data_IF_227544251775
#
_entry.id   IF_227544251775
#
_cell.length_a   1.000
_cell.length_b   1.000
_cell.length_c   1.000
_cell.angle_alpha   90.00
_cell.angle_beta   90.00
_cell.angle_gamma   90.00
#
_symmetry.space_group_name_H-M   'P 1'
#
loop_
_entity.id
_entity.type
_entity.pdbx_description
1 polymer ?
#
# COMPACT_ATOMS: atom_id res chain seq x y z
N UNK A 2 3.89 13.12 1.61
CA UNK A 2 4.57 12.66 2.82
C UNK A 2 3.61 11.90 3.73
N UNK A 3 2.49 12.52 4.09
CA UNK A 3 1.41 11.75 4.71
C UNK A 3 1.10 10.68 3.65
N UNK A 4 0.63 11.10 2.49
CA UNK A 4 0.39 10.20 1.34
C UNK A 4 1.57 9.34 0.92
N UNK A 5 2.77 9.92 0.92
CA UNK A 5 3.94 9.15 0.52
C UNK A 5 4.17 8.02 1.49
N UNK A 6 4.05 8.32 2.79
CA UNK A 6 4.36 7.30 3.76
C UNK A 6 3.25 6.28 3.74
N UNK A 7 2.12 6.66 3.19
CA UNK A 7 1.05 5.69 3.06
C UNK A 7 1.50 4.65 2.08
N UNK A 8 2.05 5.13 0.97
CA UNK A 8 2.51 4.28 -0.10
C UNK A 8 3.70 3.45 0.36
N UNK A 9 4.62 4.10 1.06
CA UNK A 9 5.68 3.42 1.80
C UNK A 9 5.21 2.22 2.58
N UNK A 10 4.16 2.40 3.37
CA UNK A 10 3.70 1.36 4.31
C UNK A 10 3.08 0.14 3.64
N UNK A 11 2.57 0.34 2.42
CA UNK A 11 1.94 -0.71 1.66
C UNK A 11 2.91 -1.55 0.79
N UNK A 12 4.20 -1.36 0.99
CA UNK A 12 5.18 -2.05 0.17
C UNK A 12 5.35 -3.53 0.45
N UNK A 13 5.18 -4.34 -0.60
CA UNK A 13 5.41 -5.80 -0.54
C UNK A 13 6.89 -6.15 -0.41
N UNK A 14 7.20 -7.43 -0.28
CA UNK A 14 8.62 -7.78 -0.20
C UNK A 14 9.27 -7.81 -1.59
N UNK A 15 8.51 -8.29 -2.59
CA UNK A 15 8.83 -8.09 -4.00
C UNK A 15 9.28 -6.66 -4.30
N UNK A 16 8.43 -5.72 -3.86
CA UNK A 16 8.65 -4.30 -4.03
C UNK A 16 10.00 -3.91 -3.50
N UNK A 17 10.26 -4.19 -2.24
CA UNK A 17 11.53 -3.74 -1.70
C UNK A 17 12.72 -4.43 -2.31
N UNK A 18 12.58 -5.72 -2.60
CA UNK A 18 13.69 -6.52 -3.14
C UNK A 18 14.28 -5.93 -4.39
N UNK A 19 13.42 -5.77 -5.39
CA UNK A 19 13.74 -5.01 -6.59
C UNK A 19 14.42 -3.66 -6.31
N UNK A 20 13.70 -2.76 -5.64
CA UNK A 20 14.22 -1.44 -5.29
C UNK A 20 15.61 -1.52 -4.72
N UNK A 21 15.78 -2.33 -3.70
CA UNK A 21 17.04 -2.39 -3.02
C UNK A 21 18.11 -2.90 -3.96
N UNK A 22 17.71 -3.72 -4.92
CA UNK A 22 18.69 -4.27 -5.82
C UNK A 22 19.20 -3.18 -6.74
N UNK A 23 18.29 -2.61 -7.52
CA UNK A 23 18.55 -1.41 -8.32
C UNK A 23 19.46 -0.46 -7.59
N UNK A 24 19.12 -0.18 -6.34
CA UNK A 24 19.92 0.72 -5.53
C UNK A 24 21.32 0.18 -5.31
N UNK A 25 21.43 -1.11 -5.02
CA UNK A 25 22.75 -1.64 -4.72
C UNK A 25 23.55 -1.70 -6.03
N UNK A 26 22.83 -1.69 -7.14
CA UNK A 26 23.44 -1.61 -8.46
C UNK A 26 23.53 -0.18 -8.99
N UNK A 27 23.22 0.76 -8.09
CA UNK A 27 23.31 2.19 -8.36
C UNK A 27 22.45 2.69 -9.52
N UNK A 28 21.51 1.88 -9.98
CA UNK A 28 20.64 2.25 -11.10
C UNK A 28 19.67 3.40 -10.81
N UNK A 29 20.22 4.59 -10.56
CA UNK A 29 19.40 5.72 -10.14
C UNK A 29 19.27 6.88 -11.15
N UNK A 30 19.66 6.64 -12.41
CA UNK A 30 19.46 7.60 -13.51
C UNK A 30 19.43 6.85 -14.83
N UNK A 31 18.85 7.51 -15.85
CA UNK A 31 18.65 6.92 -17.17
C UNK A 31 19.88 6.24 -17.73
N UNK A 32 21.00 6.94 -17.71
CA UNK A 32 22.24 6.32 -18.15
C UNK A 32 22.72 5.19 -17.24
N UNK A 33 22.26 5.19 -15.99
CA UNK A 33 22.67 4.15 -15.04
C UNK A 33 21.67 3.00 -15.03
N UNK A 34 20.65 3.12 -15.88
CA UNK A 34 19.57 2.12 -15.97
C UNK A 34 20.07 0.68 -16.18
N UNK A 35 19.23 -0.31 -15.86
CA UNK A 35 19.61 -1.73 -15.98
C UNK A 35 18.51 -2.53 -16.68
N UNK A 36 18.88 -3.48 -17.52
CA UNK A 36 17.92 -4.34 -18.20
C UNK A 36 17.16 -5.18 -17.20
N UNK A 37 15.86 -5.41 -17.46
CA UNK A 37 15.01 -6.20 -16.57
C UNK A 37 15.69 -7.52 -16.24
N UNK A 38 15.99 -8.25 -17.31
CA UNK A 38 16.61 -9.57 -17.25
C UNK A 38 17.72 -9.67 -16.21
N UNK A 39 18.62 -8.70 -16.19
CA UNK A 39 19.74 -8.75 -15.28
C UNK A 39 19.24 -8.87 -13.83
N UNK A 40 18.11 -8.22 -13.55
CA UNK A 40 17.52 -8.23 -12.21
C UNK A 40 16.71 -9.52 -11.96
N UNK A 41 15.90 -9.89 -12.95
CA UNK A 41 15.17 -11.17 -12.93
C UNK A 41 16.10 -12.30 -12.51
N UNK A 42 17.17 -12.44 -13.28
CA UNK A 42 18.11 -13.54 -13.10
C UNK A 42 18.96 -13.42 -11.85
N UNK A 43 18.61 -12.48 -10.99
CA UNK A 43 19.26 -12.37 -9.70
C UNK A 43 18.24 -12.69 -8.60
N UNK A 44 16.97 -12.56 -8.97
CA UNK A 44 15.88 -12.77 -8.04
C UNK A 44 14.96 -13.86 -8.57
N UNK A 45 14.91 -14.95 -7.81
CA UNK A 45 14.09 -16.10 -8.14
C UNK A 45 12.63 -15.76 -7.87
N UNK A 46 11.96 -15.28 -8.91
CA UNK A 46 10.54 -14.94 -8.81
C UNK A 46 9.84 -15.60 -9.94
N UNK A 47 8.52 -15.43 -9.94
CA UNK A 47 7.73 -15.88 -11.06
C UNK A 47 7.90 -14.91 -12.23
N UNK A 48 6.89 -14.89 -13.09
CA UNK A 48 6.77 -13.88 -14.13
C UNK A 48 5.64 -12.92 -13.78
N UNK A 49 4.40 -13.39 -13.91
CA UNK A 49 3.24 -12.55 -13.60
C UNK A 49 3.37 -11.94 -12.19
N UNK A 50 4.22 -12.53 -11.35
CA UNK A 50 4.55 -11.99 -10.03
C UNK A 50 5.60 -10.86 -10.15
N UNK A 51 6.68 -11.16 -10.85
CA UNK A 51 7.69 -10.17 -11.18
C UNK A 51 7.15 -9.11 -12.15
N UNK A 52 6.19 -9.45 -13.00
CA UNK A 52 5.60 -8.43 -13.85
C UNK A 52 4.61 -7.54 -13.11
N UNK A 53 3.91 -8.11 -12.14
CA UNK A 53 2.94 -7.33 -11.40
C UNK A 53 3.67 -6.33 -10.55
N UNK A 54 4.78 -6.77 -9.96
CA UNK A 54 5.63 -5.87 -9.21
C UNK A 54 6.05 -4.64 -10.05
N UNK A 55 6.69 -4.90 -11.19
CA UNK A 55 7.16 -3.80 -12.01
C UNK A 55 6.04 -2.89 -12.45
N UNK A 56 4.87 -3.47 -12.70
CA UNK A 56 3.71 -2.65 -13.02
C UNK A 56 3.30 -1.70 -11.90
N UNK A 57 3.27 -2.21 -10.67
CA UNK A 57 3.02 -1.38 -9.51
C UNK A 57 4.12 -0.34 -9.40
N UNK A 58 5.33 -0.79 -9.06
CA UNK A 58 6.46 0.10 -8.81
C UNK A 58 6.56 1.29 -9.80
N UNK A 59 6.28 1.01 -11.07
CA UNK A 59 6.24 2.06 -12.07
C UNK A 59 5.00 2.93 -11.86
N UNK A 60 3.85 2.28 -11.64
CA UNK A 60 2.60 3.02 -11.43
C UNK A 60 2.66 4.02 -10.28
N UNK A 61 3.28 3.63 -9.18
CA UNK A 61 3.45 4.57 -8.09
C UNK A 61 4.67 5.46 -8.30
N UNK A 62 5.19 5.47 -9.52
CA UNK A 62 6.27 6.36 -9.89
C UNK A 62 7.46 6.21 -8.91
N UNK A 63 7.89 4.98 -8.68
CA UNK A 63 9.10 4.77 -7.88
C UNK A 63 10.25 4.28 -8.74
N UNK A 64 9.98 4.02 -10.02
CA UNK A 64 11.03 3.58 -10.94
C UNK A 64 10.77 4.08 -12.33
N UNK A 65 11.85 4.13 -13.10
CA UNK A 65 11.78 4.68 -14.42
C UNK A 65 12.19 3.63 -15.40
N UNK A 66 11.51 3.66 -16.54
CA UNK A 66 11.76 2.70 -17.60
C UNK A 66 12.37 3.42 -18.78
N UNK A 67 13.43 2.83 -19.32
CA UNK A 67 13.99 3.32 -20.56
C UNK A 67 13.64 2.34 -21.63
N UNK A 68 13.04 2.85 -22.71
CA UNK A 68 12.53 1.98 -23.76
C UNK A 68 13.52 1.72 -24.91
N UNK A 69 13.15 2.14 -26.11
CA UNK A 69 13.92 1.81 -27.30
C UNK A 69 13.85 0.34 -27.68
N UNK A 70 14.87 -0.13 -28.38
CA UNK A 70 14.92 -1.53 -28.76
C UNK A 70 15.49 -2.37 -27.63
N UNK A 71 16.05 -3.52 -27.99
CA UNK A 71 16.71 -4.44 -27.04
C UNK A 71 15.72 -4.90 -25.96
N UNK A 72 16.19 -4.94 -24.72
CA UNK A 72 15.30 -5.15 -23.59
C UNK A 72 15.12 -3.81 -22.86
N UNK A 73 14.14 -3.75 -21.97
CA UNK A 73 13.91 -2.56 -21.16
C UNK A 73 14.88 -2.44 -19.98
N UNK A 74 15.27 -1.20 -19.72
CA UNK A 74 16.08 -0.86 -18.55
C UNK A 74 15.37 0.04 -17.53
N UNK A 75 15.85 -0.04 -16.29
CA UNK A 75 15.13 0.49 -15.14
C UNK A 75 16.00 1.31 -14.18
N UNK A 76 15.51 2.47 -13.79
CA UNK A 76 16.20 3.23 -12.75
C UNK A 76 15.23 3.61 -11.65
N UNK A 77 15.80 3.84 -10.48
CA UNK A 77 15.08 4.44 -9.40
C UNK A 77 14.72 5.89 -9.74
N UNK A 78 13.48 6.30 -9.56
CA UNK A 78 13.19 7.72 -9.56
C UNK A 78 13.66 8.41 -8.26
N UNK A 79 13.41 9.72 -8.18
CA UNK A 79 13.59 10.52 -6.97
C UNK A 79 12.92 9.80 -5.82
N UNK A 80 11.63 9.55 -6.01
CA UNK A 80 10.79 8.98 -4.98
C UNK A 80 11.20 7.55 -4.66
N UNK A 81 11.37 6.74 -5.71
CA UNK A 81 11.92 5.39 -5.56
C UNK A 81 13.17 5.41 -4.69
N UNK A 82 14.05 6.36 -4.91
CA UNK A 82 15.27 6.38 -4.15
C UNK A 82 15.05 6.70 -2.69
N UNK A 83 14.16 7.64 -2.38
CA UNK A 83 13.78 7.93 -0.99
C UNK A 83 13.40 6.60 -0.31
N UNK A 84 12.38 5.95 -0.89
CA UNK A 84 11.88 4.66 -0.41
C UNK A 84 12.99 3.74 0.09
N UNK A 85 14.11 3.71 -0.61
CA UNK A 85 15.17 2.81 -0.19
C UNK A 85 16.02 3.35 0.95
N UNK A 86 16.31 4.64 0.97
CA UNK A 86 17.16 5.18 2.02
C UNK A 86 16.36 5.19 3.31
N UNK A 87 15.06 5.03 3.16
CA UNK A 87 14.14 5.01 4.28
C UNK A 87 13.95 3.58 4.78
N UNK A 88 13.24 2.77 4.00
CA UNK A 88 12.98 1.37 4.33
C UNK A 88 14.21 0.55 4.77
N UNK A 89 15.16 0.39 3.87
CA UNK A 89 16.34 -0.44 4.10
C UNK A 89 17.21 0.08 5.25
N UNK A 90 17.43 1.39 5.32
CA UNK A 90 18.43 1.94 6.25
C UNK A 90 17.88 2.28 7.64
N UNK A 91 16.74 2.95 7.69
CA UNK A 91 16.18 3.40 8.96
C UNK A 91 14.78 2.84 9.19
N UNK B 2 2.83 15.29 -0.94
CA UNK B 2 2.32 16.52 -1.58
C UNK B 2 3.19 16.92 -2.77
N UNK B 3 4.49 17.04 -2.56
CA UNK B 3 5.38 17.11 -3.70
C UNK B 3 5.13 15.82 -4.48
N UNK B 4 5.43 14.68 -3.86
CA UNK B 4 5.13 13.36 -4.41
C UNK B 4 3.67 13.13 -4.81
N UNK B 5 2.73 13.60 -4.01
CA UNK B 5 1.34 13.41 -4.34
C UNK B 5 0.99 14.16 -5.59
N UNK B 6 1.50 15.36 -5.73
CA UNK B 6 1.14 16.12 -6.91
C UNK B 6 1.86 15.55 -8.12
N UNK B 7 2.90 14.78 -7.86
CA UNK B 7 3.57 14.11 -8.95
C UNK B 7 2.66 13.09 -9.53
N UNK B 8 2.00 12.37 -8.63
CA UNK B 8 1.08 11.31 -8.99
C UNK B 8 -0.14 11.90 -9.67
N UNK B 9 -0.62 13.00 -9.10
CA UNK B 9 -1.67 13.84 -9.68
C UNK B 9 -1.43 14.14 -11.12
N UNK B 10 -0.22 14.59 -11.42
CA UNK B 10 0.09 15.10 -12.75
C UNK B 10 0.16 14.02 -13.83
N UNK B 11 0.40 12.78 -13.41
CA UNK B 11 0.52 11.66 -14.31
C UNK B 11 -0.80 10.93 -14.58
N UNK B 12 -1.92 11.49 -14.11
CA UNK B 12 -3.22 10.87 -14.31
C UNK B 12 -3.72 10.85 -15.76
N UNK B 13 -4.07 9.67 -16.25
CA UNK B 13 -4.65 9.49 -17.57
C UNK B 13 -6.11 9.91 -17.59
N UNK B 14 -6.75 9.84 -18.76
CA UNK B 14 -8.14 10.28 -18.81
C UNK B 14 -9.06 9.22 -18.25
N UNK B 15 -8.72 7.95 -18.53
CA UNK B 15 -9.33 6.77 -17.89
C UNK B 15 -9.37 6.95 -16.37
N UNK B 16 -8.20 7.25 -15.80
CA UNK B 16 -8.05 7.49 -14.37
C UNK B 16 -9.05 8.49 -13.86
N UNK B 17 -9.08 9.67 -14.44
CA UNK B 17 -10.00 10.68 -13.95
C UNK B 17 -11.46 10.28 -14.11
N UNK B 18 -11.79 9.70 -15.28
CA UNK B 18 -13.17 9.35 -15.63
C UNK B 18 -13.81 8.49 -14.55
N UNK B 19 -13.14 7.40 -14.25
CA UNK B 19 -13.52 6.52 -13.16
C UNK B 19 -13.69 7.26 -11.84
N UNK B 20 -12.62 7.93 -11.40
CA UNK B 20 -12.64 8.68 -10.16
C UNK B 20 -13.83 9.60 -10.10
N UNK B 21 -13.99 10.39 -11.14
CA UNK B 21 -15.03 11.40 -11.12
C UNK B 21 -16.39 10.74 -11.05
N UNK B 22 -16.46 9.56 -11.63
CA UNK B 22 -17.74 8.87 -11.63
C UNK B 22 -18.11 8.37 -10.25
N UNK B 23 -17.24 7.54 -9.66
CA UNK B 23 -17.32 7.13 -8.26
C UNK B 23 -17.71 8.27 -7.37
N UNK B 24 -17.05 9.41 -7.56
CA UNK B 24 -17.35 10.62 -6.82
C UNK B 24 -18.78 11.09 -7.07
N UNK B 25 -19.18 11.18 -8.33
CA UNK B 25 -20.50 11.68 -8.63
C UNK B 25 -21.56 10.71 -8.11
N UNK B 26 -21.14 9.47 -7.89
CA UNK B 26 -21.99 8.43 -7.33
C UNK B 26 -21.74 8.28 -5.82
N UNK B 27 -20.99 9.24 -5.29
CA UNK B 27 -20.71 9.32 -3.86
C UNK B 27 -20.07 8.07 -3.24
N UNK B 28 -19.53 7.19 -4.06
CA UNK B 28 -18.87 5.99 -3.57
C UNK B 28 -17.58 6.23 -2.78
N UNK B 29 -17.68 6.86 -1.61
CA UNK B 29 -16.49 7.28 -0.88
C UNK B 29 -16.23 6.61 0.46
N UNK B 30 -16.94 5.51 0.71
CA UNK B 30 -16.71 4.60 1.86
C UNK B 30 -17.19 3.21 1.54
N UNK B 31 -16.68 2.24 2.30
CA UNK B 31 -16.98 0.81 2.10
C UNK B 31 -18.45 0.52 1.91
N UNK B 32 -19.29 0.95 2.84
CA UNK B 32 -20.72 0.79 2.69
C UNK B 32 -21.29 1.57 1.46
N UNK B 33 -20.58 2.59 0.98
CA UNK B 33 -21.06 3.36 -0.16
C UNK B 33 -20.48 2.85 -1.48
N UNK B 34 -19.69 1.77 -1.39
CA UNK B 34 -18.98 1.17 -2.51
C UNK B 34 -19.92 0.81 -3.68
N UNK B 35 -19.36 0.67 -4.89
CA UNK B 35 -20.14 0.33 -6.08
C UNK B 35 -19.52 -0.83 -6.86
N UNK B 36 -20.35 -1.70 -7.45
CA UNK B 36 -19.90 -2.83 -8.26
C UNK B 36 -19.21 -2.35 -9.51
N UNK B 37 -18.12 -3.02 -9.90
CA UNK B 37 -17.34 -2.59 -11.04
C UNK B 37 -18.27 -2.40 -12.23
N UNK B 38 -19.02 -3.44 -12.52
CA UNK B 38 -19.95 -3.52 -13.64
C UNK B 38 -20.77 -2.26 -13.82
N UNK B 39 -21.28 -1.74 -12.72
CA UNK B 39 -22.15 -0.57 -12.78
C UNK B 39 -21.41 0.59 -13.42
N UNK B 40 -20.11 0.66 -13.17
CA UNK B 40 -19.26 1.74 -13.71
C UNK B 40 -18.84 1.44 -15.13
N UNK B 41 -18.38 0.21 -15.36
CA UNK B 41 -18.10 -0.25 -16.71
C UNK B 41 -19.21 0.12 -17.67
N UNK B 42 -20.43 -0.29 -17.32
CA UNK B 42 -21.57 -0.13 -18.20
C UNK B 42 -22.05 1.31 -18.32
N UNK B 43 -21.24 2.22 -17.82
CA UNK B 43 -21.54 3.63 -17.93
C UNK B 43 -20.43 4.28 -18.77
N UNK B 44 -19.29 3.61 -18.82
CA UNK B 44 -18.14 4.11 -19.54
C UNK B 44 -17.73 3.10 -20.61
N UNK B 45 -17.82 3.54 -21.85
CA UNK B 45 -17.48 2.68 -22.96
C UNK B 45 -15.97 2.55 -23.04
N UNK B 46 -15.43 1.52 -22.41
CA UNK B 46 -14.01 1.26 -22.44
C UNK B 46 -13.78 -0.14 -22.88
N UNK B 47 -12.51 -0.49 -23.04
CA UNK B 47 -12.15 -1.85 -23.34
C UNK B 47 -12.23 -2.65 -22.06
N UNK B 48 -11.48 -3.75 -22.00
CA UNK B 48 -11.36 -4.54 -20.80
C UNK B 48 -9.98 -4.33 -20.27
N UNK B 49 -8.99 -4.92 -20.94
CA UNK B 49 -7.60 -4.79 -20.51
C UNK B 49 -7.20 -3.32 -20.30
N UNK B 50 -8.01 -2.42 -20.84
CA UNK B 50 -7.84 -0.98 -20.68
C UNK B 50 -8.49 -0.52 -19.38
N UNK B 51 -9.74 -0.92 -19.19
CA UNK B 51 -10.47 -0.72 -17.94
C UNK B 51 -9.91 -1.54 -16.77
N UNK B 52 -9.29 -2.68 -17.03
CA UNK B 52 -8.64 -3.39 -15.96
C UNK B 52 -7.28 -2.82 -15.62
N UNK B 53 -6.59 -2.23 -16.59
CA UNK B 53 -5.29 -1.65 -16.29
C UNK B 53 -5.45 -0.42 -15.44
N UNK B 54 -6.49 0.34 -15.77
CA UNK B 54 -6.84 1.51 -14.99
C UNK B 54 -7.06 1.13 -13.53
N UNK B 55 -8.01 0.25 -13.24
CA UNK B 55 -8.29 -0.17 -11.85
C UNK B 55 -7.08 -0.71 -11.15
N UNK B 56 -6.22 -1.40 -11.88
CA UNK B 56 -4.98 -1.88 -11.28
C UNK B 56 -4.09 -0.75 -10.82
N UNK B 57 -3.91 0.26 -11.68
CA UNK B 57 -3.15 1.45 -11.30
C UNK B 57 -3.83 2.13 -10.11
N UNK B 58 -5.01 2.70 -10.36
CA UNK B 58 -5.77 3.46 -9.36
C UNK B 58 -5.72 2.82 -7.96
N UNK B 59 -5.85 1.51 -7.90
CA UNK B 59 -5.72 0.82 -6.63
C UNK B 59 -4.27 0.85 -6.19
N UNK B 60 -3.34 0.55 -7.08
CA UNK B 60 -1.93 0.52 -6.74
C UNK B 60 -1.45 1.82 -6.09
N UNK B 61 -1.87 2.96 -6.65
CA UNK B 61 -1.48 4.25 -6.09
C UNK B 61 -2.38 4.64 -4.94
N UNK B 62 -3.17 3.68 -4.46
CA UNK B 62 -3.98 3.91 -3.29
C UNK B 62 -4.90 5.12 -3.46
N UNK B 63 -5.64 5.17 -4.56
CA UNK B 63 -6.67 6.18 -4.74
C UNK B 63 -8.08 5.60 -4.71
N UNK B 64 -8.18 4.28 -4.63
CA UNK B 64 -9.49 3.61 -4.52
C UNK B 64 -9.39 2.36 -3.70
N UNK B 65 -10.56 1.97 -3.18
CA UNK B 65 -10.65 0.85 -2.29
C UNK B 65 -11.56 -0.18 -2.90
N UNK B 66 -11.18 -1.44 -2.72
CA UNK B 66 -11.94 -2.55 -3.29
C UNK B 66 -12.54 -3.34 -2.16
N UNK B 67 -13.82 -3.66 -2.33
CA UNK B 67 -14.49 -4.53 -1.39
C UNK B 67 -14.65 -5.84 -2.09
N UNK B 68 -14.17 -6.91 -1.47
CA UNK B 68 -14.22 -8.24 -2.06
C UNK B 68 -15.46 -9.05 -1.70
N UNK B 69 -15.26 -10.18 -1.02
CA UNK B 69 -16.33 -11.13 -0.75
C UNK B 69 -16.80 -11.82 -2.01
N UNK B 70 -18.03 -12.30 -1.99
CA UNK B 70 -18.59 -12.94 -3.17
C UNK B 70 -19.11 -11.92 -4.15
N UNK B 71 -20.05 -12.34 -5.00
CA UNK B 71 -20.73 -11.49 -5.97
C UNK B 71 -19.72 -10.84 -6.92
N UNK B 72 -19.93 -9.56 -7.23
CA UNK B 72 -18.90 -8.82 -7.93
C UNK B 72 -18.20 -7.86 -6.97
N UNK B 73 -17.05 -7.37 -7.39
CA UNK B 73 -16.29 -6.45 -6.61
C UNK B 73 -16.90 -5.03 -6.62
N UNK B 74 -16.81 -4.36 -5.47
CA UNK B 74 -17.22 -2.97 -5.32
C UNK B 74 -16.03 -2.05 -4.96
N UNK B 75 -16.21 -0.77 -5.32
CA UNK B 75 -15.15 0.23 -5.29
C UNK B 75 -15.52 1.55 -4.58
N UNK B 76 -14.65 2.02 -3.69
CA UNK B 76 -14.80 3.37 -3.19
C UNK B 76 -13.54 4.20 -3.39
N UNK B 77 -13.72 5.52 -3.35
CA UNK B 77 -12.62 6.47 -3.27
C UNK B 77 -11.96 6.35 -1.89
N UNK B 78 -10.64 6.29 -1.84
CA UNK B 78 -9.95 6.48 -0.58
C UNK B 78 -9.87 7.96 -0.25
N UNK B 79 -9.27 8.25 0.90
CA UNK B 79 -8.92 9.60 1.33
C UNK B 79 -8.22 10.35 0.18
N UNK B 80 -7.12 9.77 -0.29
CA UNK B 80 -6.29 10.36 -1.31
C UNK B 80 -7.04 10.40 -2.63
N UNK B 81 -7.70 9.30 -2.99
CA UNK B 81 -8.54 9.32 -4.17
C UNK B 81 -9.48 10.51 -4.17
N UNK B 82 -10.07 10.77 -3.01
CA UNK B 82 -11.05 11.81 -2.95
C UNK B 82 -10.45 13.19 -3.15
N UNK B 83 -9.25 13.42 -2.61
CA UNK B 83 -8.50 14.66 -2.84
C UNK B 83 -8.42 14.85 -4.34
N UNK B 84 -7.77 13.89 -5.00
CA UNK B 84 -7.58 13.91 -6.43
C UNK B 84 -8.77 14.47 -7.19
N UNK B 85 -9.97 14.14 -6.77
CA UNK B 85 -11.12 14.63 -7.50
C UNK B 85 -11.49 16.07 -7.16
N UNK B 86 -11.39 16.46 -5.90
CA UNK B 86 -11.78 17.82 -5.52
C UNK B 86 -10.75 18.79 -6.07
N UNK B 87 -9.62 18.22 -6.43
CA UNK B 87 -8.52 18.98 -6.98
C UNK B 87 -8.65 19.09 -8.50
N UNK B 88 -8.42 17.97 -9.20
CA UNK B 88 -8.50 17.89 -10.67
C UNK B 88 -9.79 18.46 -11.29
N UNK B 89 -10.92 17.85 -10.97
CA UNK B 89 -12.22 18.24 -11.52
C UNK B 89 -12.62 19.68 -11.20
N UNK B 90 -12.43 20.11 -9.95
CA UNK B 90 -12.97 21.39 -9.48
C UNK B 90 -12.06 22.61 -9.69
N UNK B 91 -10.79 22.46 -9.33
CA UNK B 91 -9.84 23.56 -9.42
C UNK B 91 -8.67 23.22 -10.35
N UNK C 2 -8.99 12.69 17.25
CA UNK C 2 -8.12 13.12 18.35
C UNK C 2 -8.87 13.16 19.67
N UNK C 3 -10.01 13.87 19.70
CA UNK C 3 -10.92 13.72 20.83
C UNK C 3 -11.26 12.24 20.82
N UNK C 4 -11.94 11.79 19.77
CA UNK C 4 -12.23 10.36 19.53
C UNK C 4 -11.03 9.40 19.57
N UNK C 5 -9.92 9.77 18.98
CA UNK C 5 -8.77 8.92 19.03
C UNK C 5 -8.28 8.75 20.43
N UNK C 6 -8.28 9.82 21.22
CA UNK C 6 -7.74 9.70 22.57
C UNK C 6 -8.73 8.94 23.43
N UNK C 7 -9.97 8.89 22.95
CA UNK C 7 -10.96 8.07 23.61
C UNK C 7 -10.57 6.60 23.50
N UNK C 8 -10.23 6.21 22.29
CA UNK C 8 -9.81 4.87 21.98
C UNK C 8 -8.48 4.55 22.69
N UNK C 9 -7.56 5.49 22.66
CA UNK C 9 -6.34 5.43 23.48
C UNK C 9 -6.61 5.04 24.90
N UNK C 10 -7.57 5.72 25.52
CA UNK C 10 -7.77 5.60 26.95
C UNK C 10 -8.35 4.26 27.36
N UNK C 11 -9.00 3.60 26.41
CA UNK C 11 -9.64 2.32 26.62
C UNK C 11 -8.73 1.10 26.36
N UNK C 12 -7.44 1.34 26.17
CA UNK C 12 -6.53 0.26 25.87
C UNK C 12 -6.21 -0.68 27.03
N UNK C 13 -6.44 -1.98 26.81
CA UNK C 13 -6.08 -3.02 27.76
C UNK C 13 -4.58 -3.22 27.84
N UNK C 14 -4.11 -4.11 28.72
CA UNK C 14 -2.67 -4.34 28.78
C UNK C 14 -2.24 -5.30 27.68
N UNK C 15 -3.11 -6.25 27.35
CA UNK C 15 -2.96 -7.07 26.15
C UNK C 15 -2.69 -6.19 24.93
N UNK C 16 -3.54 -5.18 24.77
CA UNK C 16 -3.48 -4.26 23.66
C UNK C 16 -2.10 -3.65 23.56
N UNK C 17 -1.65 -3.03 24.63
CA UNK C 17 -0.38 -2.35 24.56
C UNK C 17 0.78 -3.31 24.34
N UNK C 18 0.73 -4.46 24.99
CA UNK C 18 1.83 -5.42 24.98
C UNK C 18 2.18 -5.83 23.57
N UNK C 19 1.18 -6.34 22.85
CA UNK C 19 1.27 -6.60 21.42
C UNK C 19 1.83 -5.42 20.60
N UNK C 20 1.13 -4.28 20.67
CA UNK C 20 1.56 -3.07 19.98
C UNK C 20 3.02 -2.79 20.24
N UNK C 21 3.39 -2.63 21.50
CA UNK C 21 4.76 -2.30 21.85
C UNK C 21 5.74 -3.32 21.33
N UNK C 22 5.30 -4.57 21.19
CA UNK C 22 6.19 -5.62 20.72
C UNK C 22 6.46 -5.44 19.25
N UNK C 23 5.39 -5.47 18.46
CA UNK C 23 5.42 -5.15 17.04
C UNK C 23 6.34 -3.97 16.78
N UNK C 24 6.15 -2.90 17.54
CA UNK C 24 6.98 -1.71 17.46
C UNK C 24 8.46 -1.99 17.74
N UNK C 25 8.73 -2.73 18.81
CA UNK C 25 10.13 -2.99 19.17
C UNK C 25 10.73 -3.93 18.12
N UNK C 26 9.86 -4.64 17.41
CA UNK C 26 10.26 -5.46 16.26
C UNK C 26 10.13 -4.74 14.92
N UNK C 27 9.87 -3.44 15.02
CA UNK C 27 9.80 -2.55 13.88
C UNK C 27 8.75 -2.95 12.83
N UNK C 28 7.83 -3.85 13.18
CA UNK C 28 6.81 -4.29 12.23
C UNK C 28 5.79 -3.22 11.83
N UNK C 29 6.24 -2.18 11.12
CA UNK C 29 5.40 -1.02 10.84
C UNK C 29 5.04 -0.77 9.39
N UNK C 30 5.30 -1.78 8.55
CA UNK C 30 4.84 -1.80 7.13
C UNK C 30 4.66 -3.22 6.64
N UNK C 31 3.86 -3.41 5.59
CA UNK C 31 3.57 -4.73 5.01
C UNK C 31 4.77 -5.66 4.85
N UNK C 32 5.79 -5.16 4.16
CA UNK C 32 7.05 -5.92 4.05
C UNK C 32 7.75 -6.15 5.43
N UNK C 33 7.49 -5.31 6.42
CA UNK C 33 8.13 -5.49 7.71
C UNK C 33 7.23 -6.33 8.65
N UNK C 34 6.10 -6.82 8.10
CA UNK C 34 5.10 -7.58 8.87
C UNK C 34 5.69 -8.81 9.59
N UNK C 35 5.00 -9.29 10.62
CA UNK C 35 5.46 -10.44 11.41
C UNK C 35 4.34 -11.47 11.61
N UNK C 36 4.67 -12.75 11.53
CA UNK C 36 3.71 -13.83 11.74
C UNK C 36 3.20 -13.78 13.16
N UNK C 37 1.91 -14.07 13.33
CA UNK C 37 1.28 -14.06 14.67
C UNK C 37 2.10 -14.85 15.66
N UNK C 38 2.31 -16.12 15.31
CA UNK C 38 3.06 -17.09 16.08
C UNK C 38 4.29 -16.51 16.76
N UNK C 39 5.07 -15.78 15.99
CA UNK C 39 6.33 -15.25 16.50
C UNK C 39 6.05 -14.38 17.74
N UNK C 40 4.91 -13.69 17.72
CA UNK C 40 4.51 -12.80 18.81
C UNK C 40 3.87 -13.58 19.96
N UNK C 41 2.95 -14.48 19.61
CA UNK C 41 2.35 -15.39 20.57
C UNK C 41 3.45 -15.99 21.44
N UNK C 42 4.41 -16.63 20.80
CA UNK C 42 5.46 -17.37 21.48
C UNK C 42 6.46 -16.49 22.21
N UNK C 43 6.13 -15.22 22.32
CA UNK C 43 6.96 -14.30 23.08
C UNK C 43 6.13 -13.78 24.25
N UNK C 44 4.81 -13.89 24.10
CA UNK C 44 3.90 -13.40 25.10
C UNK C 44 2.99 -14.52 25.57
N UNK C 45 3.16 -14.83 26.86
CA UNK C 45 2.41 -15.91 27.46
C UNK C 45 0.98 -15.42 27.66
N UNK C 46 0.13 -15.75 26.69
CA UNK C 46 -1.29 -15.45 26.77
C UNK C 46 -2.08 -16.67 26.50
N UNK C 47 -3.38 -16.51 26.61
CA UNK C 47 -4.28 -17.56 26.19
C UNK C 47 -4.36 -17.60 24.66
N UNK C 48 -5.48 -18.11 24.17
CA UNK C 48 -5.79 -18.06 22.76
C UNK C 48 -6.96 -17.10 22.58
N UNK C 49 -8.15 -17.48 23.03
CA UNK C 49 -9.33 -16.64 22.87
C UNK C 49 -9.09 -15.25 23.48
N UNK C 50 -8.08 -15.17 24.35
CA UNK C 50 -7.62 -13.90 24.92
C UNK C 50 -6.72 -13.13 23.93
N UNK C 51 -5.69 -13.83 23.45
CA UNK C 51 -4.84 -13.32 22.38
C UNK C 51 -5.60 -13.19 21.04
N UNK C 52 -6.62 -13.99 20.78
CA UNK C 52 -7.40 -13.75 19.57
C UNK C 52 -8.38 -12.60 19.71
N UNK C 53 -8.86 -12.36 20.93
CA UNK C 53 -9.83 -11.27 21.12
C UNK C 53 -9.09 -9.96 20.98
N UNK C 54 -7.87 -9.91 21.52
CA UNK C 54 -7.02 -8.75 21.37
C UNK C 54 -6.81 -8.42 19.88
N UNK C 55 -6.29 -9.35 19.11
CA UNK C 55 -6.08 -9.10 17.70
C UNK C 55 -7.34 -8.71 16.96
N UNK C 56 -8.47 -9.29 17.33
CA UNK C 56 -9.70 -8.86 16.73
C UNK C 56 -10.03 -7.40 16.99
N UNK C 57 -9.88 -6.95 18.25
CA UNK C 57 -10.05 -5.56 18.62
C UNK C 57 -9.04 -4.71 17.84
N UNK C 58 -7.76 -4.87 18.18
CA UNK C 58 -6.68 -4.08 17.60
C UNK C 58 -6.85 -3.84 16.09
N UNK C 59 -7.25 -4.88 15.36
CA UNK C 59 -7.51 -4.71 13.96
C UNK C 59 -8.81 -3.92 13.73
N UNK C 60 -9.84 -4.22 14.51
CA UNK C 60 -11.11 -3.51 14.38
C UNK C 60 -10.99 -1.99 14.52
N UNK C 61 -10.21 -1.57 15.50
CA UNK C 61 -9.98 -0.15 15.71
C UNK C 61 -8.87 0.38 14.79
N UNK C 62 -8.51 -0.43 13.81
CA UNK C 62 -7.57 0.00 12.79
C UNK C 62 -6.27 0.48 13.41
N UNK C 63 -5.70 -0.31 14.31
CA UNK C 63 -4.37 0.01 14.84
C UNK C 63 -3.31 -0.95 14.34
N UNK C 64 -3.73 -1.99 13.61
CA UNK C 64 -2.78 -2.94 13.03
C UNK C 64 -3.29 -3.46 11.71
N UNK C 65 -2.34 -3.97 10.93
CA UNK C 65 -2.60 -4.41 9.58
C UNK C 65 -2.21 -5.85 9.47
N UNK C 66 -3.04 -6.58 8.72
CA UNK C 66 -2.88 -8.01 8.57
C UNK C 66 -2.52 -8.26 7.15
N UNK C 67 -1.47 -9.06 6.97
CA UNK C 67 -1.15 -9.55 5.64
C UNK C 67 -1.56 -11.01 5.55
N UNK C 68 -2.34 -11.33 4.52
CA UNK C 68 -2.92 -12.65 4.39
C UNK C 68 -2.07 -13.63 3.57
N UNK C 69 -2.62 -14.09 2.44
CA UNK C 69 -2.02 -15.14 1.63
C UNK C 69 -1.99 -16.50 2.33
N UNK C 70 -1.06 -17.35 1.92
CA UNK C 70 -0.93 -18.64 2.57
C UNK C 70 -0.14 -18.54 3.87
N UNK C 71 0.47 -19.66 4.28
CA UNK C 71 1.33 -19.72 5.47
C UNK C 71 0.56 -19.34 6.73
N UNK C 72 1.19 -18.55 7.60
CA UNK C 72 0.48 -17.94 8.72
C UNK C 72 0.31 -16.46 8.42
N UNK C 73 -0.55 -15.81 9.21
CA UNK C 73 -0.77 -14.37 9.08
C UNK C 73 0.32 -13.52 9.74
N UNK C 74 0.63 -12.43 9.02
CA UNK C 74 1.56 -11.40 9.48
C UNK C 74 0.90 -10.02 9.77
N UNK C 75 1.54 -9.29 10.68
CA UNK C 75 0.95 -8.11 11.29
C UNK C 75 1.89 -6.88 11.28
N UNK C 76 1.38 -5.74 10.85
CA UNK C 76 2.11 -4.51 11.09
C UNK C 76 1.28 -3.49 11.86
N UNK C 77 1.97 -2.56 12.51
CA UNK C 77 1.34 -1.36 13.01
C UNK C 77 0.81 -0.50 11.84
N UNK C 78 -0.41 0.00 11.92
CA UNK C 78 -0.84 1.05 11.01
C UNK C 78 -0.26 2.42 11.46
N UNK C 79 -0.58 3.45 10.68
CA UNK C 79 -0.35 4.83 11.04
C UNK C 79 -0.80 5.07 12.48
N UNK C 80 -2.07 4.79 12.73
CA UNK C 80 -2.69 5.09 13.98
C UNK C 80 -2.13 4.18 15.04
N UNK C 81 -1.99 2.90 14.72
CA UNK C 81 -1.34 1.97 15.63
C UNK C 81 0.01 2.52 16.11
N UNK C 82 0.76 3.08 15.19
CA UNK C 82 2.06 3.56 15.55
C UNK C 82 2.02 4.76 16.47
N UNK C 83 1.07 5.67 16.25
CA UNK C 83 0.88 6.83 17.13
C UNK C 83 0.74 6.27 18.54
N UNK C 84 -0.26 5.41 18.70
CA UNK C 84 -0.59 4.81 19.97
C UNK C 84 0.64 4.41 20.77
N UNK C 85 1.64 3.87 20.11
CA UNK C 85 2.82 3.46 20.85
C UNK C 85 3.75 4.60 21.22
N UNK C 86 3.92 5.58 20.33
CA UNK C 86 4.88 6.66 20.60
C UNK C 86 4.28 7.55 21.66
N UNK C 87 2.98 7.38 21.86
CA UNK C 87 2.22 8.12 22.85
C UNK C 87 2.23 7.40 24.19
N UNK C 88 1.54 6.26 24.26
CA UNK C 88 1.41 5.43 25.47
C UNK C 88 2.76 5.07 26.13
N UNK C 89 3.58 4.32 25.41
CA UNK C 89 4.86 3.84 25.92
C UNK C 89 5.83 4.98 26.31
N UNK C 90 5.94 5.99 25.47
CA UNK C 90 7.00 7.01 25.63
C UNK C 90 6.62 8.19 26.51
N UNK C 91 5.43 8.75 26.27
CA UNK C 91 5.00 9.93 27.02
C UNK C 91 3.70 9.68 27.79
#
# INVERSE_FOLDING_TARGET
XSDYFEEVMRKLTIEDVSILGWLFQNEANAVFKAIKKSSIADELEYSTANFRKTLNKLEAIHFIGTVTGGKEHKLYLTEYGQQAVQQAIHHGEENEEVEEI
XSDYFEEVMRKLTIEDVSILGWLFQNEANAVFKAIKKSSIADELEYSTANFRKTLNKLEAIHFIGTVTGGKEHKLYLTEYGQQAVQQAIHHGEENEEVEEI
XSDYFEEVMRKLTIEDVSILGWLFQNEANAVFKAIKKSSIADELEYSTANFRKTLNKLEAIHFIGTVTGGKEHKLYLTEYGQQAVQQAIHHGEENEEVEEI
#
